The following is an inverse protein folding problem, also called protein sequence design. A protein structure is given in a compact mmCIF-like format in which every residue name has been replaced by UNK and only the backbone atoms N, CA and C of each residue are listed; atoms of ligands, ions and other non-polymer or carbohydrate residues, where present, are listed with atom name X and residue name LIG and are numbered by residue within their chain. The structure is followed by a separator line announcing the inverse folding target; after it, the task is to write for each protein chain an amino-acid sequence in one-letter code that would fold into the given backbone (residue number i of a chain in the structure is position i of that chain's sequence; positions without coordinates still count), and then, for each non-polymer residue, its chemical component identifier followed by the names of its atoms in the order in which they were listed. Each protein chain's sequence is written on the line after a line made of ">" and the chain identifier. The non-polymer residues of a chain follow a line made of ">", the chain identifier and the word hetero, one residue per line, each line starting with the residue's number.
data_IF_550590071202
#
_entry.id   IF_550590071202
#
_cell.length_a   1.000
_cell.length_b   1.000
_cell.length_c   1.000
_cell.angle_alpha   90.00
_cell.angle_beta   90.00
_cell.angle_gamma   90.00
#
_symmetry.space_group_name_H-M   'P 1'
#
loop_
_entity.id
_entity.type
_entity.pdbx_description
1 polymer ?
#
# COMPACT_ATOMS: atom_id res chain seq x y z
N UNK A 1 -3.71 11.02 -5.26
CA UNK A 1 -2.78 9.96 -5.45
C UNK A 1 -3.02 9.13 -6.60
N UNK A 2 -1.96 8.96 -7.64
CA UNK A 2 -1.95 8.26 -8.78
C UNK A 2 -1.71 6.83 -8.37
N UNK A 3 -0.82 6.57 -7.22
CA UNK A 3 -0.68 5.87 -6.74
C UNK A 3 -1.21 4.52 -6.15
N UNK A 4 -2.60 5.07 -5.82
CA UNK A 4 -3.73 4.38 -4.90
C UNK A 4 -4.17 3.36 -6.24
N UNK A 5 -4.46 3.52 -7.76
CA UNK A 5 -5.22 2.79 -8.27
C UNK A 5 -4.25 1.63 -8.71
N UNK A 6 -2.91 1.19 -8.60
CA UNK A 6 -1.81 0.50 -8.38
C UNK A 6 -2.39 -0.80 -7.34
N UNK A 7 -3.40 -0.57 -6.12
CA UNK A 7 -3.83 -1.49 -5.46
C UNK A 7 -5.35 -2.42 -6.33
N UNK A 8 -6.09 -1.99 -7.30
CA UNK A 8 -6.53 -2.86 -7.57
C UNK A 8 -6.06 -4.40 -8.61
N UNK A 9 -4.85 -4.22 -8.50
CA UNK A 9 -3.91 -5.66 -8.94
C UNK A 9 -3.42 -6.54 -7.60
N UNK A 10 -3.42 -7.38 -7.90
CA UNK A 10 -3.22 -8.81 -7.00
C UNK A 10 -1.80 -8.27 -6.16
N UNK A 11 -1.59 -8.23 -5.15
CA UNK A 11 -0.33 -8.25 -4.58
C UNK A 11 0.73 -8.95 -4.72
N UNK A 12 1.95 -8.53 -5.13
CA UNK A 12 2.94 -9.25 -5.50
C UNK A 12 4.27 -8.28 -5.50
N UNK A 13 5.49 -8.69 -5.07
CA UNK A 13 6.77 -8.44 -4.83
C UNK A 13 7.57 -8.99 -6.29
N UNK A 14 7.51 -8.31 -7.23
CA UNK A 14 8.25 -8.44 -8.45
C UNK A 14 9.16 -6.79 -8.86
N UNK A 15 9.56 -7.23 -9.90
CA UNK A 15 10.32 -6.21 -11.15
C UNK A 15 10.72 -5.08 -10.20
N UNK A 16 10.06 -3.89 -10.71
CA UNK A 16 10.68 -2.48 -9.67
C UNK A 16 10.20 -2.37 -8.50
N UNK A 17 9.42 -3.23 -7.61
CA UNK A 17 8.62 -2.76 -6.24
C UNK A 17 10.02 -3.63 -5.50
N UNK A 18 10.38 -4.88 -6.23
CA UNK A 18 11.55 -6.47 -5.55
C UNK A 18 12.55 -5.08 -5.22
N UNK A 19 13.71 -4.21 -6.34
CA UNK A 19 14.35 -3.53 -6.06
C UNK A 19 14.51 -2.64 -5.19
N UNK A 20 13.36 -1.81 -5.34
CA UNK A 20 13.21 -0.52 -4.31
C UNK A 20 13.40 -1.69 -2.89
N UNK A 21 12.84 -3.22 -2.58
CA UNK A 21 12.62 -3.48 -1.27
C UNK A 21 14.28 -3.85 -0.86
N UNK A 22 15.35 -3.99 -2.24
CA UNK A 22 16.83 -3.94 -1.59
C UNK A 22 16.66 -3.61 -0.94
N UNK A 23 17.64 -4.10 0.28
CA UNK A 23 18.42 -3.26 0.75
C UNK A 23 17.44 -2.47 2.35
N UNK A 24 16.38 -2.58 2.26
CA UNK A 24 15.38 -2.09 3.20
C UNK A 24 15.08 -3.12 4.07
N UNK A 25 14.96 -2.21 5.28
CA UNK A 25 14.77 -3.00 7.08
C UNK A 25 13.88 -4.29 6.48
N UNK A 26 14.02 -4.98 7.59
CA UNK A 26 13.05 -6.20 7.40
C UNK A 26 11.33 -5.38 7.84
N UNK A 27 11.15 -4.27 8.98
CA UNK A 27 10.17 -3.86 9.17
C UNK A 27 9.94 -3.26 8.10
N UNK A 28 10.40 -2.38 7.35
CA UNK A 28 9.37 -1.92 6.20
C UNK A 28 9.17 -2.69 5.28
N UNK A 29 9.84 -3.61 4.93
CA UNK A 29 9.65 -4.78 3.87
C UNK A 29 7.99 -5.24 4.55
N UNK A 30 7.58 -5.31 5.64
CA UNK A 30 6.52 -5.80 6.54
C UNK A 30 5.66 -4.94 6.14
N UNK A 31 5.99 -3.63 6.72
CA UNK A 31 4.81 -2.54 6.31
C UNK A 31 4.45 -2.74 5.13
N UNK A 32 5.66 -2.09 4.03
CA UNK A 32 5.25 -2.16 2.67
C UNK A 32 4.24 -4.00 1.90
N UNK A 33 4.46 -5.08 2.75
CA UNK A 33 3.49 -5.81 2.31
C UNK A 33 2.29 -5.87 3.17
N UNK A 34 2.00 -5.57 3.84
CA UNK A 34 1.06 -5.21 5.34
C UNK A 34 -0.08 -4.21 3.89
N UNK A 35 0.64 -2.92 3.98
CA UNK A 35 0.07 -1.69 2.94
C UNK A 35 -0.21 -2.82 1.37
N UNK A 36 0.22 -3.38 0.54
CA UNK A 36 -0.40 -3.72 -0.32
C UNK A 36 -1.10 -4.93 -0.45
N UNK A 37 -1.42 -6.07 0.92
CA UNK A 37 -2.39 -6.87 0.97
C UNK A 37 -3.75 -5.55 1.76
N UNK A 38 -3.58 -5.12 2.46
CA UNK A 38 -4.66 -4.28 2.97
C UNK A 38 -5.45 -3.53 2.22
N UNK A 39 -4.82 -2.51 1.34
CA UNK A 39 -4.99 -2.04 0.17
C UNK A 39 -5.89 -2.16 -0.72
N UNK A 40 -5.26 -3.59 -1.22
CA UNK A 40 -6.36 -4.65 -2.41
C UNK A 40 -7.41 -5.04 -1.59
N UNK A 41 -7.22 -5.99 -0.37
CA UNK A 41 -8.28 -6.13 0.18
C UNK A 41 -9.44 -4.79 0.40
N UNK A 42 -9.45 -3.91 0.79
CA UNK A 42 -10.16 -2.36 1.11
C UNK A 42 -11.05 -2.24 -0.36
N UNK A 43 -10.01 -1.83 -1.49
CA UNK A 43 -10.16 -2.15 -2.67
C UNK A 43 -11.78 -2.73 -2.97
N UNK A 44 -11.08 -4.12 -3.07
CA UNK A 44 -12.08 -5.12 -3.77
C UNK A 44 -13.45 -5.02 -2.37
N UNK A 45 -13.18 -4.98 -1.48
CA UNK A 45 -14.53 -4.94 -0.31
C UNK A 45 -15.65 -3.75 -0.47
N UNK A 46 -14.75 -2.53 -1.04
CA UNK A 46 -15.68 -1.46 -1.28
C UNK A 46 -16.62 -1.62 -2.64
N UNK A 47 -15.65 -2.00 -3.87
CA UNK A 47 -16.04 -2.70 -4.93
C UNK A 47 -17.31 -3.79 -4.55
N UNK A 48 -17.25 -4.64 -3.37
CA UNK A 48 -18.31 -5.59 -3.21
C UNK A 48 -19.50 -5.36 -2.62
N UNK A 49 -19.55 -4.26 -2.18
CA UNK A 49 -20.14 -3.22 -1.31
C UNK A 49 -21.34 -2.47 -2.14
N UNK A 50 -20.71 -2.38 -3.00
CA UNK A 50 -21.34 -1.36 -4.33
C UNK A 50 -20.80 -0.02 -4.77
N UNK A 51 -19.72 0.20 -3.82
CA UNK A 51 -19.61 1.33 -4.13
C UNK A 51 -18.46 1.59 -5.31
N UNK A 52 -19.17 3.05 -5.91
CA UNK A 52 -18.51 3.30 -7.06
C UNK A 52 -16.40 3.26 -6.65
N UNK A 53 -15.94 2.80 -8.15
CA UNK A 53 -14.62 2.76 -8.31
C UNK A 53 -13.55 4.50 -7.73
N UNK A 54 -14.36 4.93 -8.09
CA UNK A 54 -13.75 6.53 -7.90
C UNK A 54 -13.54 6.44 -5.95
N UNK A 55 -14.04 6.27 -5.50
CA UNK A 55 -14.78 6.39 -4.18
C UNK A 55 -13.95 4.89 -3.21
N UNK A 56 -13.92 3.72 -4.32
CA UNK A 56 -13.15 3.04 -3.59
C UNK A 56 -11.67 3.29 -3.87
N UNK A 57 -11.14 4.19 -4.46
CA UNK A 57 -9.80 4.37 -4.87
C UNK A 57 -9.28 5.70 -3.92
N UNK A 58 -10.47 6.96 -3.37
CA UNK A 58 -10.45 7.78 -2.77
C UNK A 58 -10.15 6.83 -1.39
N UNK A 59 -10.78 6.28 -0.86
CA UNK A 59 -10.90 5.50 0.35
C UNK A 59 -9.03 4.61 0.82
N UNK A 60 -8.91 4.00 -0.56
CA UNK A 60 -7.41 3.60 -0.42
C UNK A 60 -6.51 4.88 0.04
N UNK A 61 -6.31 6.01 -1.00
CA UNK A 61 -5.71 6.79 -0.66
C UNK A 61 -5.72 7.43 0.39
N UNK A 62 -6.50 7.80 1.14
CA UNK A 62 -6.67 8.16 2.35
C UNK A 62 -5.58 6.75 3.22
N UNK A 63 -5.79 5.56 3.18
CA UNK A 63 -4.97 4.91 4.14
C UNK A 63 -3.71 4.62 3.50
N UNK A 64 -3.45 4.51 2.62
CA UNK A 64 -2.18 4.73 2.02
C UNK A 64 -0.95 6.35 2.63
N UNK A 65 -1.61 7.06 2.56
CA UNK A 65 -1.03 8.35 3.54
C UNK A 65 -0.75 7.49 4.97
N UNK A 66 -1.65 6.86 5.60
CA UNK A 66 -1.21 6.16 6.82
C UNK A 66 0.06 5.10 6.77
N UNK A 67 0.13 4.40 5.76
CA UNK A 67 1.27 3.20 5.63
C UNK A 67 2.55 4.23 5.03
N UNK A 68 2.09 5.24 4.47
CA UNK A 68 3.49 6.04 4.15
C UNK A 68 3.83 6.52 5.15
N UNK A 69 3.19 7.30 6.32
CA UNK A 69 3.93 8.08 7.62
C UNK A 69 4.36 6.50 8.59
N UNK A 70 4.01 5.49 8.57
CA UNK A 70 3.97 4.28 8.91
C UNK A 70 5.60 4.36 9.10
N UNK A 71 5.76 3.89 7.39
CA UNK A 71 7.61 4.02 6.88
C UNK A 71 8.31 4.94 7.12
N UNK A 72 8.19 6.26 7.31
CA UNK A 72 8.80 7.57 7.97
C UNK A 72 8.87 7.09 8.90
N UNK A 73 8.57 7.10 10.34
CA UNK A 73 8.33 6.71 11.39
C UNK A 73 9.73 5.85 11.45
N UNK A 74 9.59 4.73 10.74
CA UNK A 74 10.72 3.33 10.85
C UNK A 74 12.02 3.96 10.54
N UNK A 75 12.02 5.06 9.31
CA UNK A 75 13.29 5.47 8.89
C UNK A 75 14.13 6.37 9.97
N UNK A 76 12.90 7.06 10.56
CA UNK A 76 13.14 8.19 11.94
C UNK A 76 13.67 7.19 12.75
N UNK A 77 13.38 6.58 13.33
CA UNK A 77 14.33 5.49 14.51
C UNK A 77 15.68 4.73 13.77
N UNK A 78 15.44 4.79 12.81
CA UNK A 78 16.79 3.95 12.19
C UNK A 78 18.31 4.90 12.30
N UNK A 79 17.66 6.60 12.15
CA UNK A 79 19.16 7.12 12.18
C UNK A 79 19.15 7.96 13.67
#
# INVERSE_FOLDING_TARGET
>A
MESAWSYRYQPSVKGELQKRQNGQSPTIQAISWKAQNRLHKKYFRLLSRGKESGKAITAVARELAGFIWAITQELEEVR
#
